data_IF_297027137824
#
_entry.id   IF_297027137824
#
_cell.length_a   1.000
_cell.length_b   1.000
_cell.length_c   1.000
_cell.angle_alpha   90.00
_cell.angle_beta   90.00
_cell.angle_gamma   90.00
#
_symmetry.space_group_name_H-M   'P 1'
#
loop_
_entity.id
_entity.type
_entity.pdbx_description
1 polymer ?
#
# COMPACT_ATOMS: atom_id res chain seq x y z
N UNK A 1 36.55 24.73 8.56
CA UNK A 1 37.26 23.44 7.99
C UNK A 1 36.82 22.08 9.31
N UNK A 2 36.97 22.40 10.34
CA UNK A 2 36.94 21.37 11.16
C UNK A 2 35.38 20.63 11.34
N UNK A 3 34.81 21.91 11.82
CA UNK A 3 33.57 21.69 11.94
C UNK A 3 32.41 20.81 10.80
N UNK A 4 32.72 21.45 9.59
CA UNK A 4 31.55 20.40 8.35
C UNK A 4 32.36 19.23 8.42
N UNK A 5 33.79 19.21 8.47
CA UNK A 5 34.10 17.68 8.11
C UNK A 5 33.56 16.55 9.45
N UNK A 6 33.75 17.32 10.72
CA UNK A 6 32.76 16.88 11.44
C UNK A 6 31.17 15.92 11.13
N UNK A 7 30.77 17.65 10.89
CA UNK A 7 29.25 17.06 9.95
C UNK A 7 29.36 16.07 9.47
N UNK A 8 29.91 15.79 8.32
CA UNK A 8 30.04 15.17 7.34
C UNK A 8 30.86 13.61 7.66
N UNK A 9 31.55 13.74 8.95
CA UNK A 9 32.21 12.37 9.51
C UNK A 9 30.73 11.77 10.60
N UNK A 10 29.35 12.58 10.52
CA UNK A 10 28.22 12.24 11.51
C UNK A 10 27.39 11.58 10.59
N UNK A 11 27.68 12.18 9.29
CA UNK A 11 26.48 11.52 8.20
C UNK A 11 27.22 10.49 7.79
N UNK A 12 28.33 10.24 7.48
CA UNK A 12 29.03 9.16 6.50
C UNK A 12 28.76 8.22 7.56
N UNK A 13 29.37 8.37 8.78
CA UNK A 13 29.11 6.92 10.22
C UNK A 13 27.90 6.84 11.05
N UNK A 14 27.20 7.39 10.15
CA UNK A 14 25.62 7.20 10.81
C UNK A 14 25.18 7.36 12.40
N UNK A 15 26.36 8.35 12.86
CA UNK A 15 26.63 8.72 14.57
C UNK A 15 25.28 9.38 15.22
N UNK A 16 25.15 9.36 16.28
CA UNK A 16 24.24 10.14 17.05
C UNK A 16 24.85 11.82 16.74
N UNK A 17 23.59 12.53 16.65
CA UNK A 17 24.30 13.95 17.02
C UNK A 17 24.90 14.45 18.03
N UNK A 18 24.66 13.91 19.04
CA UNK A 18 25.44 14.15 20.60
C UNK A 18 26.62 13.58 20.57
N UNK A 19 27.34 13.06 19.57
CA UNK A 19 28.89 12.05 19.45
C UNK A 19 29.44 13.44 20.02
N UNK A 20 29.05 14.72 19.37
CA UNK A 20 30.11 15.63 19.41
C UNK A 20 30.44 16.41 20.87
N UNK A 21 29.54 15.86 21.75
CA UNK A 21 29.47 15.86 23.21
C UNK A 21 30.03 15.04 24.08
N UNK A 22 30.12 13.81 23.17
CA UNK A 22 30.51 12.95 24.28
C UNK A 22 32.31 12.65 24.64
N UNK A 23 32.32 12.49 25.74
CA UNK A 23 33.60 13.22 26.80
C UNK A 23 35.08 12.42 26.08
N UNK A 24 35.13 11.40 25.39
CA UNK A 24 36.10 10.63 24.77
C UNK A 24 36.24 11.86 23.75
N UNK A 25 35.25 12.13 22.81
CA UNK A 25 35.18 12.63 21.32
C UNK A 25 35.99 14.06 21.51
N UNK A 26 35.48 14.63 22.96
CA UNK A 26 35.99 15.70 23.30
C UNK A 26 37.34 15.92 23.14
N UNK A 27 37.70 15.07 24.34
CA UNK A 27 38.97 14.73 24.80
C UNK A 27 40.22 14.66 23.63
N UNK A 28 40.00 13.45 22.73
CA UNK A 28 40.61 13.40 21.61
C UNK A 28 40.80 14.50 21.11
N UNK A 29 39.79 15.42 20.43
CA UNK A 29 40.03 16.82 19.48
C UNK A 29 40.55 17.77 20.19
N UNK A 30 40.51 17.89 21.96
CA UNK A 30 41.45 18.52 22.65
C UNK A 30 43.05 18.33 22.53
N UNK A 31 43.30 16.99 22.24
CA UNK A 31 44.72 17.05 22.17
C UNK A 31 44.70 16.93 20.78
N UNK A 32 44.35 16.86 19.84
CA UNK A 32 44.27 16.61 18.29
C UNK A 32 44.49 17.99 18.00
N UNK A 33 43.45 19.13 18.12
CA UNK A 33 42.74 20.46 17.94
C UNK A 33 42.67 20.73 18.77
N UNK A 34 43.67 21.55 19.79
CA UNK A 34 42.59 22.41 21.07
C UNK A 34 42.25 23.65 20.76
N UNK A 35 42.59 24.01 19.68
CA UNK A 35 41.41 25.25 19.29
C UNK A 35 40.36 25.04 18.79
N UNK A 36 39.66 23.85 18.54
CA UNK A 36 38.15 23.56 17.84
C UNK A 36 37.21 24.20 18.76
N UNK A 37 36.43 24.72 18.27
CA UNK A 37 35.21 24.96 19.73
C UNK A 37 34.10 23.93 19.14
N UNK A 38 33.54 23.44 20.03
CA UNK A 38 33.26 21.85 20.01
C UNK A 38 31.34 22.72 19.98
N UNK A 39 30.88 22.30 18.84
CA UNK A 39 29.00 22.33 18.66
C UNK A 39 28.40 21.66 19.24
N UNK A 40 27.39 21.78 19.92
CA UNK A 40 26.22 21.32 20.39
C UNK A 40 25.64 20.34 20.01
N UNK A 41 24.92 19.29 19.79
CA UNK A 41 24.34 18.21 19.09
C UNK A 41 22.84 19.17 17.85
N UNK A 42 22.83 20.29 18.88
CA UNK A 42 21.39 21.39 18.17
C UNK A 42 22.40 22.33 17.01
N UNK A 43 23.30 22.43 16.81
CA UNK A 43 24.33 23.22 16.56
C UNK A 43 24.68 21.99 15.00
N UNK A 44 25.04 20.90 15.19
CA UNK A 44 24.93 19.87 14.57
C UNK A 44 23.84 19.39 13.46
N UNK A 45 22.66 19.50 14.55
CA UNK A 45 21.55 18.92 13.38
C UNK A 45 21.48 20.43 12.39
N UNK A 46 21.56 21.65 13.33
CA UNK A 46 21.51 22.92 11.76
C UNK A 46 22.37 22.50 11.21
N UNK A 47 23.49 22.26 10.97
CA UNK A 47 24.73 22.03 9.95
C UNK A 47 24.40 20.90 8.86
N UNK A 48 23.85 19.62 9.44
CA UNK A 48 23.56 18.50 8.37
C UNK A 48 22.29 19.11 7.97
N UNK A 49 21.41 19.72 8.29
CA UNK A 49 20.01 20.44 7.96
C UNK A 49 20.45 21.33 6.72
N UNK A 50 21.43 21.99 6.66
CA UNK A 50 21.86 22.89 5.59
C UNK A 50 22.72 22.41 5.06
N UNK A 51 23.42 21.83 4.69
CA UNK A 51 24.34 20.61 4.04
C UNK A 51 23.15 20.17 3.16
N UNK A 52 22.26 19.32 4.13
CA UNK A 52 21.11 18.91 2.73
C UNK A 52 20.61 19.63 2.18
N UNK A 53 19.96 20.93 2.87
CA UNK A 53 19.88 22.00 1.95
C UNK A 53 20.42 22.33 0.71
N UNK A 54 21.90 22.56 0.89
CA UNK A 54 22.92 22.97 -0.25
C UNK A 54 22.87 21.55 -1.40
N UNK A 55 22.93 20.30 -0.64
CA UNK A 55 22.71 19.46 -1.96
C UNK A 55 21.62 18.88 -2.66
N UNK A 56 20.54 19.46 -1.78
CA UNK A 56 19.10 19.24 -2.31
C UNK A 56 19.00 20.51 -3.69
N UNK A 57 19.24 21.49 -3.44
CA UNK A 57 19.68 22.52 -4.02
C UNK A 57 20.37 22.54 -5.47
N UNK A 58 21.48 21.72 -5.74
CA UNK A 58 22.75 21.19 -6.49
C UNK A 58 21.95 20.16 -7.18
N UNK A 59 21.02 19.26 -6.69
CA UNK A 59 20.25 18.03 -7.07
C UNK A 59 19.31 18.49 -7.82
N UNK A 60 18.75 20.01 -7.46
CA UNK A 60 17.42 20.22 -8.22
C UNK A 60 17.46 21.58 -8.76
N UNK A 61 18.61 22.04 -9.38
CA UNK A 61 19.31 22.95 -10.05
C UNK A 61 19.01 22.36 -11.90
N UNK A 62 19.64 21.02 -11.89
CA UNK A 62 19.66 19.88 -12.92
C UNK A 62 18.61 19.39 -13.19
N UNK A 63 16.94 19.78 -12.75
CA UNK A 63 15.96 19.07 -12.91
C UNK A 63 15.17 18.18 -13.29
N UNK A 64 16.88 17.06 -13.15
CA UNK A 64 16.11 15.68 -14.12
C UNK A 64 16.87 14.60 -13.43
N UNK A 65 17.31 15.00 -12.11
CA UNK A 65 18.11 14.16 -11.50
C UNK A 65 17.51 13.39 -10.14
N UNK A 66 16.35 14.08 -9.64
CA UNK A 66 15.40 13.60 -8.55
C UNK A 66 14.07 13.12 -9.11
N UNK A 67 13.68 13.54 -10.14
CA UNK A 67 12.39 13.02 -10.65
C UNK A 67 12.45 11.65 -11.08
N UNK A 68 13.28 10.79 -10.96
CA UNK A 68 12.64 9.31 -10.72
C UNK A 68 11.77 8.47 -10.28
N UNK A 69 10.83 8.72 -11.54
CA UNK A 69 9.51 8.28 -10.56
C UNK A 69 10.00 6.53 -10.53
N UNK A 70 9.43 6.03 -9.20
CA UNK A 70 9.87 4.52 -8.90
C UNK A 70 8.98 3.81 -9.53
N UNK A 71 9.44 2.70 -9.95
CA UNK A 71 8.89 1.76 -10.78
C UNK A 71 7.34 1.25 -9.99
N UNK A 72 7.49 1.44 -8.73
CA UNK A 72 5.93 0.66 -8.00
C UNK A 72 4.99 1.95 -8.16
N UNK A 73 5.62 3.56 -8.40
CA UNK A 73 4.79 4.78 -8.50
C UNK A 73 4.14 4.79 -9.63
N UNK A 74 5.10 4.39 -10.84
CA UNK A 74 4.29 4.31 -12.35
C UNK A 74 3.86 2.85 -12.63
N UNK A 75 3.51 1.95 -12.06
CA UNK A 75 2.86 0.78 -11.78
C UNK A 75 1.69 1.15 -10.85
N UNK A 76 1.19 1.85 -9.96
CA UNK A 76 0.83 2.66 -9.15
C UNK A 76 -0.36 3.52 -10.41
N UNK A 77 0.17 4.13 -10.57
CA UNK A 77 -0.76 5.23 -11.75
C UNK A 77 -1.63 4.24 -12.84
N UNK A 78 -0.67 3.49 -13.30
CA UNK A 78 -1.41 2.47 -14.58
C UNK A 78 -2.66 1.73 -14.07
N UNK A 79 -2.03 1.26 -12.94
CA UNK A 79 -3.32 0.44 -12.28
C UNK A 79 -4.53 1.45 -11.18
N UNK A 80 -4.30 2.69 -10.85
CA UNK A 80 -5.39 2.92 -10.17
C UNK A 80 -5.92 3.50 -11.57
N UNK A 81 -5.50 4.00 -12.99
CA UNK A 81 -6.40 4.32 -13.81
C UNK A 81 -7.25 3.07 -14.63
N UNK A 82 -6.45 1.94 -15.00
CA UNK A 82 -7.46 0.90 -15.02
C UNK A 82 -8.35 0.39 -14.33
N UNK A 83 -7.55 0.75 -12.70
CA UNK A 83 -9.06 0.66 -11.80
C UNK A 83 -10.62 1.28 -12.44
N UNK A 84 -10.11 2.15 -12.70
CA UNK A 84 -11.56 3.69 -13.22
C UNK A 84 -12.42 2.99 -13.61
N UNK A 85 -11.83 1.98 -14.95
CA UNK A 85 -12.57 1.51 -15.91
C UNK A 85 -13.16 0.19 -15.56
N UNK A 86 -13.20 -0.08 -14.73
CA UNK A 86 -13.54 -1.71 -13.89
C UNK A 86 -14.34 -1.25 -12.39
N UNK A 87 -14.61 -0.07 -12.08
CA UNK A 87 -14.87 0.46 -11.01
C UNK A 87 -15.98 0.05 -9.95
N UNK A 88 -16.87 0.03 -11.03
CA UNK A 88 -18.54 -1.41 -10.84
C UNK A 88 -18.68 -2.31 -10.56
N UNK A 89 -17.36 -3.02 -11.09
CA UNK A 89 -16.90 -4.62 -10.77
C UNK A 89 -16.35 -4.46 -9.73
N UNK A 90 -15.56 -3.76 -9.78
CA UNK A 90 -14.57 -4.20 -8.24
C UNK A 90 -15.70 -3.63 -7.23
N UNK A 91 -16.36 -2.85 -7.68
CA UNK A 91 -17.16 -2.21 -5.80
C UNK A 91 -18.81 -3.54 -5.84
N UNK A 92 -19.00 -3.76 -6.56
CA UNK A 92 -20.13 -5.26 -6.69
C UNK A 92 -19.54 -6.24 -6.03
N UNK A 93 -18.11 -7.11 -6.23
CA UNK A 93 -17.44 -7.75 -5.65
C UNK A 93 -16.72 -7.57 -4.62
N UNK A 94 -16.64 -6.19 -4.22
CA UNK A 94 -16.50 -5.90 -2.89
C UNK A 94 -17.54 -5.85 -1.19
N UNK A 95 -19.02 -5.67 -2.41
CA UNK A 95 -19.60 -5.38 -1.55
C UNK A 95 -20.13 -7.09 -1.45
N UNK A 96 -20.00 -7.94 -2.67
CA UNK A 96 -20.01 -9.67 -1.62
C UNK A 96 -19.29 -9.46 -0.41
N UNK A 97 -17.87 -9.28 -0.49
CA UNK A 97 -16.50 -9.54 0.51
C UNK A 97 -17.37 -9.18 1.38
N UNK A 98 -17.91 -7.66 1.65
CA UNK A 98 -18.42 -6.73 3.13
C UNK A 98 -19.81 -7.88 3.64
N UNK A 99 -20.40 -8.68 2.53
CA UNK A 99 -21.99 -9.39 2.59
C UNK A 99 -21.22 -10.58 3.97
N UNK A 100 -20.57 -11.18 3.44
CA UNK A 100 -19.90 -12.69 3.64
C UNK A 100 -19.43 -12.54 5.13
N UNK A 101 -18.56 -11.34 5.24
CA UNK A 101 -17.46 -10.67 6.27
C UNK A 101 -18.05 -10.35 6.95
N UNK A 102 -19.80 -9.72 7.20
CA UNK A 102 -20.92 -8.69 8.02
C UNK A 102 -21.19 -9.68 9.26
N UNK A 103 -21.21 -10.87 9.27
CA UNK A 103 -21.64 -11.91 10.36
C UNK A 103 -20.86 -13.22 10.23
N UNK A 104 -20.90 -14.04 11.18
CA UNK A 104 -20.48 -15.67 11.68
C UNK A 104 -21.68 -16.45 10.57
N UNK A 105 -22.64 -16.02 10.96
CA UNK A 105 -24.13 -16.56 10.15
C UNK A 105 -23.64 -16.57 8.56
N UNK A 106 -23.74 -15.35 7.94
CA UNK A 106 -23.67 -15.27 6.28
C UNK A 106 -22.39 -15.69 5.86
N UNK A 107 -21.51 -16.11 6.89
CA UNK A 107 -20.26 -16.94 6.43
C UNK A 107 -20.48 -18.23 6.32
N UNK A 108 -21.05 -18.48 7.49
CA UNK A 108 -21.44 -20.24 7.61
C UNK A 108 -22.67 -20.18 6.01
N UNK A 109 -23.43 -19.29 6.01
CA UNK A 109 -24.04 -20.16 4.74
C UNK A 109 -23.12 -19.70 3.74
N UNK A 110 -22.34 -18.90 3.40
CA UNK A 110 -21.35 -19.15 2.33
C UNK A 110 -20.83 -20.14 2.08
N UNK A 111 -19.98 -20.80 3.08
CA UNK A 111 -19.69 -22.10 3.35
C UNK A 111 -20.21 -23.07 2.99
N UNK A 112 -21.70 -23.02 3.35
CA UNK A 112 -22.33 -24.25 2.79
C UNK A 112 -22.70 -24.05 1.16
N UNK A 113 -23.01 -22.97 0.44
CA UNK A 113 -23.06 -22.72 -0.24
C UNK A 113 -21.52 -22.93 -0.99
N UNK A 114 -20.39 -23.15 -0.89
CA UNK A 114 -19.58 -23.43 -1.59
C UNK A 114 -19.04 -25.14 -1.24
N UNK A 115 -19.79 -25.79 -0.10
CA UNK A 115 -20.11 -27.19 -0.35
C UNK A 115 -20.57 -27.62 -0.79
N UNK A 116 -21.94 -27.44 -1.49
CA UNK A 116 -22.89 -27.41 -2.38
C UNK A 116 -22.16 -27.47 -3.78
N UNK A 117 -21.10 -26.46 -4.07
CA UNK A 117 -20.46 -26.57 -5.49
C UNK A 117 -18.98 -27.14 -5.36
N UNK A 118 -19.08 -28.19 -4.50
CA UNK A 118 -17.57 -28.51 -4.05
C UNK A 118 -16.25 -27.77 -4.57
N UNK A 119 -16.55 -26.64 -4.05
CA UNK A 119 -15.44 -25.58 -3.90
C UNK A 119 -14.60 -25.90 -2.54
N UNK A 120 -13.37 -25.26 -2.43
CA UNK A 120 -13.13 -25.28 -1.36
C UNK A 120 -12.97 -24.21 -0.25
N UNK A 121 -13.40 -24.58 0.66
CA UNK A 121 -14.16 -23.73 2.19
C UNK A 121 -13.25 -23.22 2.84
N UNK A 122 -12.03 -23.33 2.84
CA UNK A 122 -10.69 -22.90 3.70
C UNK A 122 -10.40 -21.54 3.36
N UNK A 123 -10.73 -20.96 1.72
CA UNK A 123 -10.37 -20.16 1.03
C UNK A 123 -11.29 -19.04 1.49
N UNK A 124 -10.92 -18.25 1.62
CA UNK A 124 -12.14 -16.81 2.43
C UNK A 124 -11.51 -15.54 0.91
N UNK A 125 -12.43 -14.62 0.93
CA UNK A 125 -12.25 -13.68 0.23
C UNK A 125 -11.45 -12.74 1.40
N UNK A 126 -10.53 -11.93 1.32
CA UNK A 126 -10.31 -10.72 1.48
C UNK A 126 -10.47 -9.59 1.50
N UNK A 127 -10.84 -8.61 2.45
CA UNK A 127 -11.35 -7.24 1.79
C UNK A 127 -10.26 -6.19 1.86
N UNK A 128 -10.51 -5.71 1.00
CA UNK A 128 -9.25 -4.55 0.30
C UNK A 128 -9.15 -3.24 1.18
N UNK A 129 -7.88 -2.84 0.87
CA UNK A 129 -7.60 -1.64 1.39
C UNK A 129 -7.63 -1.01 0.22
N UNK A 130 -8.73 0.25 -0.35
CA UNK A 130 -9.02 0.71 -1.80
C UNK A 130 -8.20 2.06 -1.75
N UNK A 131 -7.45 2.23 -0.94
CA UNK A 131 -5.71 3.08 -1.38
C UNK A 131 -4.76 2.21 -2.03
N UNK A 132 -4.46 0.48 -1.75
CA UNK A 132 -3.44 -0.22 -2.28
C UNK A 132 -4.17 -1.44 -3.33
N UNK A 133 -3.27 -1.01 -4.44
CA UNK A 133 -4.44 -1.95 -5.19
C UNK A 133 -3.56 -3.50 -5.20
N UNK A 134 -2.35 -3.85 -4.61
CA UNK A 134 -1.99 -5.09 -4.37
C UNK A 134 -3.38 -5.84 -3.53
N UNK A 135 -3.80 -5.35 -2.85
CA UNK A 135 -4.74 -5.69 -1.76
C UNK A 135 -5.81 -5.65 -2.49
N UNK A 136 -6.87 -5.23 -3.57
CA UNK A 136 -7.58 -5.01 -4.42
C UNK A 136 -7.61 -6.20 -5.54
N UNK A 137 -6.37 -6.63 -5.57
CA UNK A 137 -5.82 -7.97 -6.51
C UNK A 137 -6.33 -8.80 -6.02
N UNK A 138 -5.53 -9.44 -4.29
CA UNK A 138 -5.79 -10.47 -3.58
C UNK A 138 -7.34 -10.37 -3.57
N UNK A 139 -8.37 -9.47 -3.56
CA UNK A 139 -9.37 -9.77 -3.26
C UNK A 139 -10.60 -10.29 -4.39
N UNK A 140 -9.89 -10.17 -5.76
CA UNK A 140 -10.74 -10.52 -6.71
C UNK A 140 -9.84 -11.25 -7.10
N UNK A 141 -8.47 -11.76 -6.94
CA UNK A 141 -7.96 -12.89 -6.80
C UNK A 141 -8.90 -14.58 -6.29
N UNK A 142 -9.00 -14.10 -5.07
CA UNK A 142 -10.15 -15.01 -4.09
C UNK A 142 -11.01 -14.92 -4.49
N UNK A 143 -11.93 -13.91 -5.36
CA UNK A 143 -13.42 -13.63 -5.31
C UNK A 143 -13.65 -14.68 -6.58
N UNK A 144 -13.13 -14.74 -7.47
CA UNK A 144 -12.75 -15.53 -8.79
C UNK A 144 -12.82 -17.16 -8.55
N UNK A 145 -11.97 -17.12 -7.51
CA UNK A 145 -12.28 -19.04 -7.23
C UNK A 145 -13.27 -19.28 -6.50
N UNK A 146 -14.13 -18.28 -5.63
CA UNK A 146 -14.88 -18.85 -5.07
C UNK A 146 -16.63 -18.66 -6.13
N UNK A 147 -16.64 -18.00 -6.93
CA UNK A 147 -17.37 -17.20 -7.59
C UNK A 147 -18.63 -18.17 -7.96
N UNK A 148 -18.48 -19.43 -8.08
CA UNK A 148 -19.50 -20.76 -7.68
C UNK A 148 -20.71 -20.09 -6.70
N UNK A 149 -19.84 -20.10 -5.14
CA UNK A 149 -20.32 -19.89 -3.89
C UNK A 149 -21.17 -18.97 -3.96
N UNK A 150 -21.21 -17.55 -4.82
CA UNK A 150 -21.47 -16.01 -4.73
C UNK A 150 -23.01 -16.16 -5.62
N UNK A 151 -22.45 -17.06 -6.83
CA UNK A 151 -23.84 -17.17 -7.32
C UNK A 151 -24.74 -18.27 -6.64
N UNK A 152 -24.54 -19.58 -6.31
CA UNK A 152 -25.38 -20.02 -5.21
C UNK A 152 -26.02 -19.68 -4.07
N UNK A 153 -25.33 -18.57 -3.71
CA UNK A 153 -25.59 -17.59 -2.20
C UNK A 153 -26.45 -16.16 -2.82
N UNK A 154 -26.87 -16.43 -4.21
CA UNK A 154 -28.02 -15.72 -5.10
C UNK A 154 -29.00 -15.97 -5.58
N UNK A 155 -29.01 -17.16 -5.88
CA UNK A 155 -30.32 -18.13 -5.67
C UNK A 155 -30.35 -18.41 -4.55
N UNK A 156 -29.90 -18.91 -3.56
CA UNK A 156 -30.42 -19.48 -2.07
C UNK A 156 -31.04 -18.48 -1.04
N UNK A 157 -30.25 -17.24 -0.87
CA UNK A 157 -30.56 -16.19 0.20
C UNK A 157 -30.66 -15.32 -0.15
N UNK A 158 -32.50 -14.70 -0.11
CA UNK A 158 -33.29 -13.64 -0.41
C UNK A 158 -32.84 -12.31 0.08
N UNK A 159 -31.85 -12.65 1.20
CA UNK A 159 -31.19 -11.26 2.69
C UNK A 159 -29.82 -11.15 1.57
N UNK A 160 -29.55 -12.22 0.69
CA UNK A 160 -28.15 -11.22 0.06
C UNK A 160 -28.41 -10.54 -1.32
N UNK A 161 -29.82 -10.92 -1.69
CA UNK A 161 -30.38 -9.86 -3.09
C UNK A 161 -31.04 -8.56 -2.22
N UNK A 162 -31.37 -8.73 -1.32
CA UNK A 162 -32.14 -7.96 -0.10
C UNK A 162 -30.44 -6.60 0.45
N UNK A 163 -29.32 -7.08 0.68
CA UNK A 163 -28.28 -6.50 0.76
C UNK A 163 -27.93 -5.18 -0.20
N UNK A 164 -28.32 -5.61 -1.84
CA UNK A 164 -27.93 -4.82 -2.75
C UNK A 164 -29.29 -3.78 -2.85
N UNK A 165 -30.30 -3.99 -1.70
CA UNK A 165 -31.36 -2.97 -2.36
C UNK A 165 -30.94 -2.01 -1.45
N UNK A 166 -30.22 -2.16 -0.31
CA UNK A 166 -29.66 -0.99 0.88
C UNK A 166 -29.07 -0.11 0.06
N UNK A 167 -29.11 1.43 0.89
CA UNK A 167 -28.61 2.58 0.57
C UNK A 167 -27.52 2.62 1.61
N UNK A 168 -26.71 2.53 1.13
CA UNK A 168 -25.33 2.80 1.99
C UNK A 168 -24.75 4.75 1.88
N UNK A 169 -24.31 5.45 3.03
CA UNK A 169 -24.23 6.42 2.98
C UNK A 169 -22.35 6.76 2.04
N UNK A 170 -22.58 7.65 1.69
CA UNK A 170 -21.97 8.35 0.59
C UNK A 170 -21.44 9.82 0.71
N UNK A 171 -20.74 10.22 1.96
CA UNK A 171 -20.75 11.34 1.67
C UNK A 171 -22.38 11.99 2.53
N UNK A 172 -22.40 12.97 1.84
CA UNK A 172 -24.01 13.63 2.36
C UNK A 172 -24.80 12.69 2.07
N UNK A 173 -24.75 12.08 0.56
CA UNK A 173 -25.56 11.20 -0.26
C UNK A 173 -25.76 10.09 0.42
N UNK A 174 -26.86 9.23 0.13
CA UNK A 174 -27.30 7.80 0.41
C UNK A 174 -27.45 7.24 -1.37
N UNK A 175 -26.45 6.47 -1.83
CA UNK A 175 -26.23 5.63 -2.81
C UNK A 175 -26.34 3.92 -2.70
N UNK A 176 -27.54 3.47 -3.84
CA UNK A 176 -27.63 2.25 -3.63
C UNK A 176 -26.33 1.54 -3.80
N UNK A 177 -26.48 0.20 -2.76
CA UNK A 177 -25.30 -0.68 -3.02
C UNK A 177 -25.01 -1.32 -4.53
N UNK A 178 -23.57 -1.70 -4.97
CA UNK A 178 -23.60 -1.87 -6.07
C UNK A 178 -23.41 -3.45 -6.12
N UNK A 179 -24.60 -3.93 -6.74
CA UNK A 179 -24.53 -5.87 -7.17
C UNK A 179 -25.65 -5.80 -7.06
N UNK A 180 -25.61 -6.98 -7.04
CA UNK A 180 -24.87 -8.39 -6.62
C UNK A 180 -24.28 -8.37 -8.21
N UNK A 181 -22.76 -8.91 -8.13
CA UNK A 181 -22.05 -8.66 -9.82
C UNK A 181 -22.78 -9.63 -10.52
N UNK A 182 -23.06 -9.23 -11.89
CA UNK A 182 -23.30 -9.67 -13.22
C UNK A 182 -22.26 -10.84 -13.75
N UNK A 183 -22.43 -11.60 -14.62
CA UNK A 183 -21.91 -11.94 -15.82
C UNK A 183 -20.44 -11.68 -16.46
N UNK A 184 -21.21 -10.00 -16.67
CA UNK A 184 -20.02 -9.33 -17.30
C UNK A 184 -19.21 -8.76 -16.46
N UNK A 185 -19.47 -8.33 -15.33
CA UNK A 185 -18.61 -8.21 -13.72
C UNK A 185 -17.47 -9.17 -13.90
N UNK A 186 -17.89 -10.67 -13.79
CA UNK A 186 -17.15 -11.99 -13.32
C UNK A 186 -15.74 -11.77 -14.66
N UNK A 187 -16.54 -11.40 -16.17
CA UNK A 187 -15.62 -11.76 -17.29
C UNK A 187 -14.48 -10.25 -16.99
N UNK A 188 -15.24 -9.08 -16.68
CA UNK A 188 -14.29 -7.70 -16.52
C UNK A 188 -13.38 -8.48 -15.57
N UNK A 189 -13.39 -8.84 -14.57
CA UNK A 189 -12.27 -9.00 -12.99
C UNK A 189 -11.27 -10.11 -13.49
N UNK A 190 -11.83 -11.39 -14.45
CA UNK A 190 -11.15 -12.25 -14.74
C UNK A 190 -10.03 -11.45 -16.13
N UNK A 191 -10.39 -10.66 -16.52
CA UNK A 191 -9.40 -9.88 -17.80
C UNK A 191 -8.57 -9.00 -16.92
N UNK A 192 -8.99 -8.17 -15.99
CA UNK A 192 -8.27 -7.10 -14.83
C UNK A 192 -7.62 -8.08 -14.20
N UNK A 193 -8.02 -9.07 -13.94
CA UNK A 193 -7.00 -10.12 -12.67
C UNK A 193 -5.77 -10.27 -13.18
N UNK A 194 -5.77 -11.00 -14.66
CA UNK A 194 -4.91 -11.01 -15.54
C UNK A 194 -4.23 -10.22 -15.55
N UNK A 195 -4.26 -8.88 -16.38
CA UNK A 195 -3.66 -8.06 -16.10
C UNK A 195 -2.74 -7.09 -15.10
N UNK A 196 -3.52 -7.54 -13.53
CA UNK A 196 -2.75 -7.10 -12.28
C UNK A 196 -1.90 -7.72 -11.85
N UNK A 197 -1.74 -9.53 -12.12
CA UNK A 197 -0.71 -10.66 -11.90
C UNK A 197 0.46 -9.78 -12.54
N UNK A 198 0.86 -9.43 -13.32
CA UNK A 198 1.69 -9.43 -14.03
C UNK A 198 2.52 -7.99 -13.51
N UNK A 199 1.92 -6.63 -12.81
CA UNK A 199 1.73 -5.62 -12.43
C UNK A 199 2.47 -6.62 -10.58
N UNK A 200 1.52 -7.07 -10.06
CA UNK A 200 1.86 -8.35 -8.68
C UNK A 200 3.08 -8.91 -8.45
N UNK A 201 3.22 -9.23 -9.71
CA UNK A 201 4.44 -10.47 -9.80
C UNK A 201 6.03 -9.56 -9.87
N UNK A 202 5.63 -8.30 -10.20
CA UNK A 202 6.84 -7.35 -11.03
C UNK A 202 7.19 -6.39 -9.14
N UNK A 203 5.87 -6.30 -8.95
CA UNK A 203 6.27 -5.69 -7.31
C UNK A 203 6.59 -6.78 -6.15
N UNK A 204 6.32 -7.61 -6.10
CA UNK A 204 7.04 -8.83 -5.16
C UNK A 204 8.63 -8.90 -5.58
N UNK A 205 8.95 -8.63 -7.09
CA UNK A 205 10.12 -8.72 -7.71
C UNK A 205 10.82 -7.37 -6.86
N UNK A 206 10.42 -5.90 -6.95
CA UNK A 206 10.84 -4.86 -6.35
C UNK A 206 10.92 -4.71 -4.86
N UNK A 207 10.31 -5.45 -4.50
CA UNK A 207 9.55 -5.04 -2.99
C UNK A 207 10.79 -5.98 -1.91
N UNK A 208 11.31 -7.05 -3.03
CA UNK A 208 12.67 -7.90 -2.16
C UNK A 208 13.96 -7.31 -2.65
N UNK A 209 14.34 -6.30 -1.04
CA UNK A 209 15.37 -5.86 -0.84
C UNK A 209 15.66 -7.22 0.02
N UNK A 210 16.95 -7.71 -0.73
CA UNK A 210 17.94 -8.65 -0.02
C UNK A 210 18.40 -7.92 1.11
N UNK A 211 18.45 -7.55 2.14
CA UNK A 211 19.18 -7.45 3.21
C UNK A 211 19.13 -8.30 4.12
#
# INVERSE_FOLDING_TARGET
RCRIACVKMIIRDELPFSHVEGIGFCEFLKEAQPRFDFPSRTTIARDVWDLYQEEKAKINSDGNLLHVRCCAHITNLIVTNGKKEIHQSIESIRNCAKYIRGSSQRLEKFRACLEMEKVDTRTMVPLDVCARWNSTYMMLESALKLQKGFERMEEDDPNFLGYFEEYEAHGKEKKKRVGPPTSLDWDNTKVFVKFLKKFYDATLRFSASKT
#
